data_IF_993845875499
#
_entry.id   IF_993845875499
#
_cell.length_a   1.000
_cell.length_b   1.000
_cell.length_c   1.000
_cell.angle_alpha   90.00
_cell.angle_beta   90.00
_cell.angle_gamma   90.00
#
_symmetry.space_group_name_H-M   'P 1'
#
loop_
_entity.id
_entity.type
_entity.pdbx_description
1 polymer ?
#
# COMPACT_ATOMS: atom_id res chain seq x y z
N UNK A 1 29.15 22.61 5.55
CA UNK A 1 29.68 21.33 5.64
C UNK A 1 29.81 20.29 4.91
N UNK A 2 28.83 19.86 3.78
CA UNK A 2 29.13 19.38 3.19
C UNK A 2 30.01 20.05 2.37
N UNK A 3 30.37 21.08 1.43
CA UNK A 3 31.59 21.37 0.80
C UNK A 3 32.94 21.30 1.15
N UNK A 4 33.13 21.48 2.47
CA UNK A 4 34.42 21.04 3.04
C UNK A 4 34.59 19.70 3.29
N UNK A 5 33.73 18.84 3.05
CA UNK A 5 33.44 17.16 3.19
C UNK A 5 34.42 16.86 1.81
N UNK A 6 33.23 17.49 0.90
CA UNK A 6 34.39 17.27 -0.78
C UNK A 6 35.01 17.70 -0.70
N UNK A 7 35.77 18.76 -0.35
CA UNK A 7 37.22 19.53 -1.08
C UNK A 7 38.39 18.17 0.01
N UNK A 8 38.10 17.92 1.14
CA UNK A 8 38.73 17.12 2.05
C UNK A 8 39.06 15.73 1.34
N UNK A 9 37.82 14.87 0.80
CA UNK A 9 37.80 13.63 0.38
C UNK A 9 38.01 13.55 -1.00
N UNK A 10 38.15 14.60 -1.61
CA UNK A 10 38.97 15.10 -2.90
C UNK A 10 40.54 14.91 -2.79
N UNK A 11 41.27 15.11 -1.79
CA UNK A 11 42.69 15.01 -1.45
C UNK A 11 42.91 13.55 -0.85
N UNK A 12 42.17 12.90 -0.34
CA UNK A 12 42.34 11.43 0.15
C UNK A 12 42.08 10.36 -1.33
N UNK A 13 42.84 9.28 -1.09
CA UNK A 13 42.38 8.36 -1.90
C UNK A 13 41.06 7.51 -1.45
N UNK A 14 40.76 6.69 -2.44
CA UNK A 14 39.80 6.00 -2.46
C UNK A 14 39.19 5.67 -0.89
N UNK A 15 39.97 4.76 -0.80
CA UNK A 15 40.06 3.76 0.85
C UNK A 15 40.22 4.77 2.14
N UNK A 16 40.63 6.04 1.64
CA UNK A 16 41.28 6.71 3.12
C UNK A 16 39.88 7.50 3.05
N UNK A 17 38.81 7.85 2.21
CA UNK A 17 37.71 8.82 2.38
C UNK A 17 36.70 8.45 3.27
N UNK A 18 36.44 9.77 3.77
CA UNK A 18 35.78 9.62 5.45
C UNK A 18 34.50 10.49 5.17
N UNK A 19 33.17 10.13 5.28
CA UNK A 19 32.12 10.78 4.55
C UNK A 19 31.15 10.89 6.30
N UNK A 20 30.08 12.46 6.33
CA UNK A 20 29.69 13.05 7.24
C UNK A 20 28.51 12.39 6.78
N UNK A 21 27.80 11.74 7.97
CA UNK A 21 26.44 11.08 7.96
C UNK A 21 25.55 11.73 7.45
N UNK A 22 25.16 13.44 7.04
CA UNK A 22 24.61 13.71 6.44
C UNK A 22 24.86 13.53 5.46
N UNK A 23 26.11 13.37 4.52
CA UNK A 23 26.10 13.05 3.20
C UNK A 23 26.01 11.61 2.30
N UNK A 24 26.17 10.85 3.55
CA UNK A 24 25.87 9.39 3.34
C UNK A 24 23.93 9.28 3.24
N UNK A 25 23.07 10.12 4.02
CA UNK A 25 21.93 10.04 3.99
C UNK A 25 21.36 10.45 2.79
N UNK A 26 22.28 11.58 2.50
CA UNK A 26 21.73 12.27 0.77
C UNK A 26 22.11 11.43 -0.28
N UNK A 27 23.01 11.13 -0.34
CA UNK A 27 23.90 9.85 -1.12
C UNK A 27 22.57 8.89 -1.45
N UNK A 28 22.06 8.03 0.00
CA UNK A 28 20.95 7.18 -0.11
C UNK A 28 20.10 7.93 -0.83
N UNK A 29 19.58 9.46 -0.29
CA UNK A 29 18.08 9.10 -1.11
C UNK A 29 18.53 9.56 -2.75
N UNK A 30 19.40 10.38 -3.05
CA UNK A 30 19.71 10.39 -4.32
C UNK A 30 19.81 8.67 -5.11
N UNK A 31 20.27 8.08 -4.31
CA UNK A 31 20.55 6.75 -4.89
C UNK A 31 19.44 6.04 -5.28
N UNK A 32 18.50 6.42 -4.10
CA UNK A 32 16.85 5.62 -3.71
C UNK A 32 16.03 6.42 -5.32
N UNK A 33 16.05 7.42 -5.60
CA UNK A 33 15.64 8.50 -5.91
C UNK A 33 16.22 7.86 -7.77
N UNK A 34 17.14 7.64 -8.07
CA UNK A 34 17.83 7.75 -9.55
C UNK A 34 19.09 6.73 -9.03
N UNK A 35 19.61 5.87 -9.10
CA UNK A 35 20.90 4.47 -9.11
C UNK A 35 21.35 5.12 -10.58
N UNK A 36 20.75 5.28 -11.47
CA UNK A 36 21.45 6.04 -13.07
C UNK A 36 22.50 7.25 -12.54
N UNK A 37 21.18 8.03 -12.38
CA UNK A 37 21.80 9.55 -11.77
C UNK A 37 23.21 9.38 -11.24
N UNK A 38 22.83 8.35 -9.97
CA UNK A 38 24.11 8.52 -8.53
C UNK A 38 25.62 7.99 -9.31
N UNK A 39 25.62 6.79 -10.59
CA UNK A 39 26.18 6.50 -10.51
C UNK A 39 27.09 7.29 -11.73
N UNK A 40 26.33 8.37 -12.50
CA UNK A 40 26.68 9.13 -13.61
C UNK A 40 27.63 10.26 -12.70
N UNK A 41 26.64 10.77 -11.40
CA UNK A 41 27.66 12.01 -11.04
C UNK A 41 29.19 11.67 -10.03
N UNK A 42 28.63 10.40 -10.11
CA UNK A 42 30.52 9.02 -9.42
C UNK A 42 31.11 9.13 -10.22
N UNK A 43 30.74 8.60 -11.62
CA UNK A 43 31.65 8.33 -12.26
C UNK A 43 32.45 9.94 -13.45
N UNK A 44 31.39 10.68 -13.40
CA UNK A 44 32.01 11.85 -13.67
C UNK A 44 33.06 12.75 -12.90
N UNK A 45 33.19 12.08 -11.53
CA UNK A 45 34.35 12.74 -10.69
C UNK A 45 33.86 14.29 -10.05
N UNK A 46 32.49 14.67 -10.36
CA UNK A 46 31.88 16.36 -10.07
C UNK A 46 32.03 15.79 -8.50
N UNK A 47 31.28 15.02 -8.08
CA UNK A 47 31.62 15.21 -6.67
C UNK A 47 32.32 13.30 -6.17
N UNK A 48 33.03 13.64 -5.19
CA UNK A 48 33.38 12.72 -4.05
C UNK A 48 32.22 11.79 -3.37
N UNK A 49 31.57 11.22 -3.83
CA UNK A 49 30.69 10.26 -3.52
C UNK A 49 31.19 9.27 -2.74
N UNK A 50 30.03 7.99 -1.84
CA UNK A 50 30.22 6.83 -1.71
C UNK A 50 29.84 5.93 -1.98
N UNK A 51 30.82 4.72 -1.76
CA UNK A 51 30.42 3.79 -3.35
C UNK A 51 29.00 2.97 -2.85
N UNK A 52 28.35 2.44 -4.42
CA UNK A 52 27.32 1.73 -4.25
C UNK A 52 27.53 0.66 -3.07
N UNK A 53 28.63 -0.11 -3.00
CA UNK A 53 28.96 -0.83 -1.62
C UNK A 53 28.95 -0.84 -0.32
N UNK A 54 29.32 1.08 -0.13
CA UNK A 54 28.86 1.93 1.11
C UNK A 54 27.64 2.12 1.23
N UNK A 55 26.87 2.43 0.48
CA UNK A 55 25.38 3.01 0.12
C UNK A 55 24.15 1.75 0.60
N UNK A 56 24.78 0.33 -0.08
CA UNK A 56 23.96 -0.76 -0.06
C UNK A 56 24.14 -0.96 1.93
N UNK A 57 25.41 -0.57 2.29
CA UNK A 57 25.64 -1.40 3.41
C UNK A 57 25.10 -0.33 4.66
N UNK A 58 25.22 0.92 4.33
CA UNK A 58 24.45 1.79 5.61
C UNK A 58 22.67 1.43 5.02
N UNK A 59 22.22 1.02 3.92
CA UNK A 59 20.67 1.36 3.59
C UNK A 59 20.18 -0.43 4.30
N UNK A 60 21.50 -1.74 4.13
CA UNK A 60 21.10 -2.83 4.91
C UNK A 60 21.71 -3.17 6.17
N UNK A 61 22.27 -1.69 6.97
CA UNK A 61 22.08 -1.95 8.57
C UNK A 61 20.92 -2.24 9.37
N UNK A 62 19.65 -2.26 8.94
CA UNK A 62 18.91 -3.04 9.65
C UNK A 62 18.40 -3.76 9.11
N UNK A 63 18.30 -4.99 9.73
CA UNK A 63 17.78 -6.56 9.26
C UNK A 63 15.85 -5.94 10.11
N UNK A 64 15.19 -5.86 8.82
CA UNK A 64 14.00 -5.88 8.70
C UNK A 64 13.49 -7.45 9.49
N UNK A 65 13.04 -7.02 11.06
CA UNK A 65 12.20 -8.60 11.43
C UNK A 65 10.57 -8.60 10.95
N UNK A 66 10.01 -9.63 11.00
CA UNK A 66 8.97 -9.74 10.95
C UNK A 66 7.83 -9.06 11.66
N UNK A 67 6.69 -8.83 11.67
CA UNK A 67 6.00 -8.15 13.03
C UNK A 67 5.49 -6.37 12.87
N UNK A 68 4.91 -5.86 13.68
CA UNK A 68 4.68 -4.62 14.16
C UNK A 68 5.92 -4.02 14.02
N UNK A 69 6.09 -2.58 13.62
CA UNK A 69 7.11 -1.94 13.03
C UNK A 69 6.81 -0.93 14.13
N UNK A 70 8.05 -1.03 15.33
CA UNK A 70 8.13 -0.13 16.51
C UNK A 70 7.98 1.25 16.04
N UNK A 71 8.57 1.93 14.71
CA UNK A 71 8.83 3.09 14.14
C UNK A 71 7.39 3.51 14.04
N UNK A 72 6.73 2.62 13.67
CA UNK A 72 5.18 3.18 13.04
C UNK A 72 4.57 3.59 14.16
N UNK A 73 4.72 2.86 15.54
CA UNK A 73 4.18 2.82 16.41
C UNK A 73 4.25 3.77 17.25
N UNK A 74 5.54 4.48 17.35
CA UNK A 74 6.20 5.75 17.49
C UNK A 74 5.77 6.65 17.29
N UNK A 75 5.24 6.60 16.09
CA UNK A 75 4.79 7.58 14.92
C UNK A 75 3.66 8.25 15.26
N UNK A 76 2.58 7.18 15.63
CA UNK A 76 1.62 6.90 15.96
C UNK A 76 0.91 7.78 17.44
N UNK A 77 2.02 7.40 18.01
CA UNK A 77 2.13 7.73 19.66
C UNK A 77 2.07 9.43 19.58
N UNK A 78 3.25 9.63 18.70
CA UNK A 78 3.70 11.24 18.92
C UNK A 78 2.43 11.74 18.13
N UNK A 79 1.78 11.37 17.45
CA UNK A 79 0.72 12.33 16.44
C UNK A 79 -0.67 12.13 16.96
N UNK A 80 -0.85 11.22 18.00
CA UNK A 80 -1.74 11.22 18.98
C UNK A 80 -1.50 11.71 20.51
N UNK A 81 -0.17 12.06 20.81
CA UNK A 81 -0.24 13.15 21.78
C UNK A 81 -0.36 14.31 21.39
N UNK A 82 0.18 14.61 20.00
CA UNK A 82 -0.01 16.30 19.74
C UNK A 82 -1.36 16.84 19.15
N UNK A 83 -2.56 15.55 18.75
CA UNK A 83 -3.96 15.59 18.44
C UNK A 83 -4.89 15.59 19.89
N UNK A 84 -5.14 16.83 20.19
CA UNK A 84 -6.65 16.59 21.70
C UNK A 84 -7.96 16.02 21.36
N UNK A 85 -8.07 15.15 19.83
CA UNK A 85 -9.09 14.52 19.58
C UNK A 85 -8.81 12.77 19.22
N UNK A 86 -9.30 11.69 19.51
CA UNK A 86 -9.18 10.16 19.07
C UNK A 86 -8.88 10.44 17.37
N UNK A 87 -7.91 9.64 16.69
CA UNK A 87 -7.28 9.35 15.41
C UNK A 87 -8.33 8.57 14.98
N UNK A 88 -8.78 8.55 13.92
CA UNK A 88 -9.94 7.83 13.60
C UNK A 88 -9.33 7.50 12.08
N UNK A 89 -8.84 6.30 11.47
CA UNK A 89 -8.33 5.52 11.01
C UNK A 89 -9.11 3.84 10.12
N UNK A 90 -8.11 3.67 9.43
CA UNK A 90 -8.69 1.84 8.83
C UNK A 90 -7.28 1.12 8.83
N UNK A 91 -6.77 0.18 8.64
CA UNK A 91 -5.89 -0.94 8.26
C UNK A 91 -6.21 -1.12 6.74
N UNK A 92 -4.98 -1.30 5.46
CA UNK A 92 -5.20 -1.96 4.68
C UNK A 92 -4.38 -2.83 4.36
N UNK A 93 -4.40 -3.99 3.48
CA UNK A 93 -3.51 -5.22 3.50
C UNK A 93 -3.74 -5.76 2.40
N UNK A 94 -2.27 -5.91 1.38
CA UNK A 94 -2.54 -6.11 0.08
C UNK A 94 -1.47 -7.64 -0.09
N UNK A 95 -1.17 -8.45 -1.33
CA UNK A 95 -0.68 -9.54 -1.79
C UNK A 95 0.99 -9.59 -0.75
N UNK A 96 1.85 -8.40 -0.64
CA UNK A 96 2.52 -8.73 0.03
C UNK A 96 2.12 -8.04 1.48
N UNK A 97 1.64 -8.94 2.24
CA UNK A 97 0.57 -8.55 4.14
C UNK A 97 1.70 -8.17 4.57
N UNK A 98 1.54 -6.66 4.07
CA UNK A 98 2.23 -5.44 4.67
C UNK A 98 0.36 -4.86 5.21
N UNK A 99 0.56 -4.87 6.53
CA UNK A 99 -0.37 -3.74 7.32
C UNK A 99 -0.60 -2.53 7.18
N UNK A 100 -0.78 -1.79 6.48
CA UNK A 100 -0.23 -0.11 6.46
C UNK A 100 -1.90 0.50 7.14
N UNK A 101 -1.59 1.22 7.64
CA UNK A 101 -2.63 2.02 9.07
C UNK A 101 -2.41 3.78 7.89
N UNK A 102 -3.40 3.94 8.26
CA UNK A 102 -4.17 5.32 7.62
C UNK A 102 -5.24 5.93 8.29
N UNK A 103 -4.79 7.31 8.43
CA UNK A 103 -5.87 8.03 9.50
C UNK A 103 -7.14 8.47 8.38
N UNK A 104 -7.92 9.09 8.50
CA UNK A 104 -9.10 9.61 7.37
C UNK A 104 -8.51 11.26 7.19
N UNK A 105 -8.08 11.80 7.95
CA UNK A 105 -7.57 13.56 7.67
C UNK A 105 -6.36 13.78 7.38
N UNK A 106 -5.60 11.75 7.17
CA UNK A 106 -4.17 11.60 6.97
C UNK A 106 -2.68 11.97 7.66
N UNK A 107 -2.94 11.92 8.99
CA UNK A 107 -2.16 12.48 9.93
C UNK A 107 -1.33 11.54 10.66
N UNK A 108 -1.53 10.05 9.84
CA UNK A 108 -1.24 8.71 10.22
C UNK A 108 -1.06 8.32 8.48
N UNK A 109 -0.27 7.91 7.88
CA UNK A 109 0.13 6.84 6.57
C UNK A 109 1.15 6.38 6.69
N UNK A 110 1.38 4.96 7.24
CA UNK A 110 2.53 4.65 7.07
C UNK A 110 2.57 3.07 7.04
N UNK A 111 3.39 2.11 6.77
CA UNK A 111 3.23 0.64 7.25
C UNK A 111 3.55 0.29 8.55
N UNK A 112 2.50 -0.30 9.17
CA UNK A 112 2.27 -0.51 10.33
C UNK A 112 2.99 -2.11 10.92
N UNK A 113 2.70 -2.97 10.21
CA UNK A 113 3.32 -4.23 9.87
C UNK A 113 3.64 -5.05 8.94
N UNK A 114 4.73 -5.74 8.58
CA UNK A 114 4.94 -6.44 7.82
C UNK A 114 5.64 -8.45 7.99
N UNK A 115 4.68 -9.09 7.34
CA UNK A 115 4.89 -10.53 7.46
C UNK A 115 5.36 -11.00 6.10
N UNK A 116 6.71 -11.46 5.95
CA UNK A 116 7.15 -11.84 4.85
C UNK A 116 6.96 -13.53 4.80
N UNK A 117 6.17 -13.26 3.84
CA UNK A 117 5.27 -15.04 3.54
C UNK A 117 5.10 -15.11 2.35
N UNK A 118 5.06 -16.50 1.60
CA UNK A 118 4.71 -16.99 0.21
C UNK A 118 3.11 -16.82 0.04
N UNK A 119 2.78 -17.61 1.14
CA UNK A 119 1.70 -17.48 1.29
C UNK A 119 0.58 -17.83 2.57
N UNK A 120 -0.30 -16.94 2.91
CA UNK A 120 -0.78 -16.71 4.38
C UNK A 120 -2.36 -17.39 4.22
N UNK A 121 -2.31 -18.36 5.76
CA UNK A 121 -3.83 -18.75 5.18
C UNK A 121 -4.32 -17.90 6.05
N UNK A 122 -5.98 -17.34 5.68
CA UNK A 122 -7.17 -16.39 6.00
C UNK A 122 -7.18 -16.64 7.35
N UNK A 123 -6.71 -17.30 8.37
CA UNK A 123 -6.97 -17.70 9.52
C UNK A 123 -5.58 -16.96 10.24
N UNK A 124 -4.35 -16.99 9.57
CA UNK A 124 -3.02 -16.49 10.04
C UNK A 124 -3.70 -15.24 9.69
N UNK A 125 -4.21 -14.19 8.89
CA UNK A 125 -4.81 -13.08 8.45
C UNK A 125 -5.22 -12.36 9.55
N UNK A 126 -6.42 -13.17 10.11
CA UNK A 126 -6.95 -13.14 10.92
C UNK A 126 -6.39 -12.38 12.47
N UNK A 127 -5.95 -13.42 13.19
CA UNK A 127 -4.66 -12.89 14.02
C UNK A 127 -3.84 -11.93 13.83
N UNK A 128 -3.14 -11.76 12.68
CA UNK A 128 -2.05 -11.01 12.60
C UNK A 128 -2.89 -9.23 12.40
N UNK A 129 -4.09 -9.60 11.86
CA UNK A 129 -5.03 -8.33 11.80
C UNK A 129 -5.84 -7.80 13.49
N UNK A 130 -6.16 -8.73 14.17
CA UNK A 130 -6.78 -8.29 15.45
C UNK A 130 -5.23 -8.16 16.89
N UNK A 131 -4.38 -8.56 16.26
CA UNK A 131 -2.80 -7.74 16.79
C UNK A 131 -2.54 -6.45 16.51
N UNK A 132 -2.95 -6.33 15.41
CA UNK A 132 -2.43 -5.00 14.85
C UNK A 132 -3.29 -3.98 15.48
N UNK A 133 -5.31 -4.18 15.32
CA UNK A 133 -6.21 -3.15 15.90
C UNK A 133 -5.69 -3.40 17.03
N UNK A 134 -5.72 -4.25 17.71
CA UNK A 134 -5.27 -3.71 19.61
C UNK A 134 -3.98 -3.18 19.83
N UNK A 135 -2.86 -3.18 19.11
CA UNK A 135 -1.56 -2.04 19.11
C UNK A 135 -2.29 -0.71 18.65
N UNK A 136 -3.24 -0.55 17.59
CA UNK A 136 -3.80 1.13 17.32
C UNK A 136 -4.79 1.76 18.70
N UNK A 137 -5.73 0.49 18.37
CA UNK A 137 -6.76 0.92 19.53
C UNK A 137 -5.95 1.43 20.95
N UNK A 138 -5.11 0.77 21.67
CA UNK A 138 -4.76 0.86 22.79
C UNK A 138 -3.98 2.19 22.91
N UNK A 139 -3.23 2.65 21.71
CA UNK A 139 -2.62 4.17 21.89
C UNK A 139 -3.61 4.97 21.11
N UNK A 140 -4.91 5.10 21.10
CA UNK A 140 -5.90 6.06 20.65
C UNK A 140 -6.31 6.20 19.43
N UNK A 141 -5.63 5.50 18.50
CA UNK A 141 -6.27 5.47 17.38
C UNK A 141 -7.13 4.45 16.98
N UNK A 142 -8.41 5.06 16.65
CA UNK A 142 -9.58 3.82 16.55
C UNK A 142 -9.84 3.29 14.94
N UNK A 143 -9.30 2.19 14.97
CA UNK A 143 -9.50 1.56 13.52
C UNK A 143 -11.63 1.09 13.24
N UNK A 144 -12.06 1.48 12.02
CA UNK A 144 -13.24 1.20 12.16
C UNK A 144 -13.22 0.22 10.65
N UNK A 145 -12.07 0.23 9.87
CA UNK A 145 -12.41 -0.54 8.91
C UNK A 145 -11.03 -0.89 8.73
N UNK A 146 -11.32 -2.25 7.68
CA UNK A 146 -10.13 -3.18 7.24
C UNK A 146 -10.42 -3.28 5.48
N UNK A 147 -9.41 -2.65 4.55
CA UNK A 147 -9.17 -2.79 3.63
C UNK A 147 -8.47 -3.80 2.93
N UNK A 148 -8.92 -4.72 2.10
CA UNK A 148 -8.30 -5.65 1.66
C UNK A 148 -8.92 -5.86 -0.12
N UNK A 149 -8.02 -6.61 -1.02
CA UNK A 149 -8.12 -7.17 -2.21
C UNK A 149 -9.42 -7.91 -2.10
N UNK A 150 -10.14 -8.12 -3.55
CA UNK A 150 -10.52 -9.36 -3.74
C UNK A 150 -10.59 -10.89 -3.61
N UNK A 151 -8.68 -11.17 -3.65
CA UNK A 151 -8.65 -12.14 -3.39
C UNK A 151 -9.62 -13.82 -2.76
N UNK A 152 -9.41 -14.50 -3.46
CA UNK A 152 -10.20 -16.18 -2.15
C UNK A 152 -10.00 -15.77 -0.80
N UNK A 153 -8.42 -15.96 -0.65
CA UNK A 153 -7.47 -15.61 1.00
C UNK A 153 -8.33 -14.38 1.61
N UNK A 154 -8.56 -13.68 1.01
CA UNK A 154 -9.08 -12.14 1.54
C UNK A 154 -10.79 -11.77 1.95
N UNK A 155 -11.29 -12.53 0.80
CA UNK A 155 -12.43 -13.25 1.30
C UNK A 155 -12.86 -13.87 2.21
N UNK A 156 -12.02 -15.18 2.46
CA UNK A 156 -12.21 -15.99 3.65
C UNK A 156 -11.85 -15.49 4.78
N UNK A 157 -11.00 -14.66 5.16
CA UNK A 157 -10.48 -13.93 6.14
C UNK A 157 -11.96 -12.66 6.40
N UNK A 158 -12.24 -12.14 5.99
CA UNK A 158 -13.61 -11.23 6.03
C UNK A 158 -14.43 -12.24 6.48
N UNK A 159 -14.72 -13.23 6.12
CA UNK A 159 -15.65 -14.37 7.02
C UNK A 159 -15.48 -14.18 8.15
N UNK A 160 -14.06 -14.89 8.55
CA UNK A 160 -13.46 -15.43 9.84
C UNK A 160 -13.43 -14.35 10.85
N UNK A 161 -13.43 -12.62 10.47
CA UNK A 161 -13.28 -11.84 11.01
C UNK A 161 -14.85 -11.46 11.56
N UNK A 162 -15.69 -11.39 10.57
CA UNK A 162 -16.89 -11.33 10.91
C UNK A 162 -18.20 -12.03 11.37
N UNK A 163 -17.26 -13.74 11.31
CA UNK A 163 -18.15 -14.69 11.81
C UNK A 163 -19.00 -15.31 10.82
N UNK A 164 -19.36 -14.85 9.85
CA UNK A 164 -20.18 -14.89 8.65
C UNK A 164 -19.85 -15.83 7.78
N UNK A 165 -20.68 -16.92 7.33
CA UNK A 165 -20.85 -17.77 6.21
C UNK A 165 -20.99 -17.16 5.11
N UNK A 166 -22.05 -16.66 4.74
CA UNK A 166 -22.71 -16.05 3.82
C UNK A 166 -22.75 -14.40 4.04
N UNK A 167 -22.41 -13.38 3.53
CA UNK A 167 -22.44 -12.68 3.46
C UNK A 167 -23.99 -11.98 2.68
N UNK A 168 -24.28 -11.25 3.07
CA UNK A 168 -26.00 -10.77 2.52
C UNK A 168 -25.10 -9.21 1.58
N UNK A 169 -26.57 -9.82 0.12
CA UNK A 169 -25.80 -8.61 -0.65
C UNK A 169 -25.74 -6.73 -0.41
N UNK A 170 -27.30 -6.80 0.59
CA UNK A 170 -27.62 -5.45 0.89
C UNK A 170 -26.91 -5.04 2.41
N UNK A 171 -26.41 -5.95 3.36
CA UNK A 171 -26.05 -5.29 4.42
C UNK A 171 -24.55 -4.92 4.76
N UNK A 172 -24.09 -4.22 5.32
CA UNK A 172 -22.71 -4.11 5.60
C UNK A 172 -22.53 -4.82 6.04
N UNK A 173 -21.01 -5.44 5.62
CA UNK A 173 -20.35 -6.70 6.39
C UNK A 173 -19.08 -5.90 7.40
N UNK A 174 -19.81 -6.35 8.82
CA UNK A 174 -18.95 -5.99 9.77
C UNK A 174 -18.45 -6.79 10.87
N UNK A 175 -18.36 -6.84 11.93
CA UNK A 175 -17.20 -7.34 12.71
C UNK A 175 -17.49 -6.76 14.15
N UNK A 176 -17.58 -7.35 15.65
CA UNK A 176 -17.40 -6.26 16.42
C UNK A 176 -15.91 -6.49 16.72
N UNK A 177 -16.33 -5.13 17.17
CA UNK A 177 -14.35 -4.81 17.89
C UNK A 177 -14.51 -4.99 19.52
N UNK A 178 -13.17 -6.45 19.91
CA UNK A 178 -13.49 -6.80 21.67
C UNK A 178 -12.38 -5.12 21.69
N UNK A 179 -11.45 -4.37 21.26
CA UNK A 179 -10.85 -2.98 22.22
C UNK A 179 -12.49 -1.85 22.26
N UNK A 180 -13.70 -1.83 21.82
CA UNK A 180 -14.46 -0.73 21.56
C UNK A 180 -16.13 -1.82 21.28
N UNK A 181 -16.88 -2.19 22.09
CA UNK A 181 -17.86 -3.13 21.61
C UNK A 181 -18.89 -2.17 21.24
N UNK A 182 -19.00 -0.70 21.07
CA UNK A 182 -19.91 0.25 20.14
C UNK A 182 -19.57 0.70 19.16
N UNK A 183 -17.91 0.21 18.42
CA UNK A 183 -17.60 0.45 17.42
C UNK A 183 -17.17 -0.86 16.60
N UNK A 184 -17.97 -1.06 15.99
CA UNK A 184 -18.11 -1.95 14.71
C UNK A 184 -16.68 -1.92 13.98
N UNK A 185 -16.24 -2.68 13.39
CA UNK A 185 -15.40 -3.06 12.06
C UNK A 185 -15.76 -3.25 11.08
N UNK A 186 -15.48 -2.72 9.98
CA UNK A 186 -16.20 -2.60 8.72
C UNK A 186 -15.25 -3.27 7.62
N UNK A 187 -15.73 -4.36 7.12
CA UNK A 187 -14.53 -4.93 5.93
C UNK A 187 -15.07 -4.40 4.56
N UNK A 188 -14.06 -4.05 4.13
CA UNK A 188 -14.25 -2.94 2.37
C UNK A 188 -13.20 -3.33 1.88
N UNK A 189 -13.47 -4.43 0.37
CA UNK A 189 -13.30 -4.54 -0.48
C UNK A 189 -12.69 -2.91 -1.26
N UNK A 190 -11.20 -2.97 -1.36
CA UNK A 190 -10.69 -2.03 -2.92
C UNK A 190 -11.58 -1.92 -3.94
N UNK A 191 -12.29 -0.90 -3.83
CA UNK A 191 -12.77 -0.12 -5.50
C UNK A 191 -12.29 -0.33 -6.15
N UNK A 192 -11.27 -0.15 -6.57
CA UNK A 192 -10.21 -0.50 -8.23
C UNK A 192 -10.85 -1.33 -8.28
N UNK A 193 -10.02 -2.27 -7.68
CA UNK A 193 -10.67 -3.96 -7.85
C UNK A 193 -11.83 -4.65 -8.48
N UNK A 194 -12.61 -3.78 -7.32
CA UNK A 194 -14.01 -4.50 -8.03
C UNK A 194 -14.42 -3.57 -9.16
N UNK A 195 -13.89 -2.11 -9.70
CA UNK A 195 -14.18 -1.93 -11.08
C UNK A 195 -13.48 -2.63 -12.03
N UNK A 196 -12.20 -3.18 -12.04
CA UNK A 196 -11.25 -3.78 -13.06
C UNK A 196 -11.98 -5.30 -13.23
N UNK A 197 -12.59 -5.51 -12.29
CA UNK A 197 -13.29 -7.09 -12.20
C UNK A 197 -14.91 -7.00 -12.63
N UNK A 198 -15.46 -5.90 -12.79
CA UNK A 198 -16.83 -5.61 -13.32
C UNK A 198 -16.33 -5.31 -14.90
N UNK A 199 -15.48 -4.50 -15.48
CA UNK A 199 -14.61 -4.54 -16.65
C UNK A 199 -14.48 -5.82 -17.27
N UNK A 200 -13.47 -6.37 -16.80
CA UNK A 200 -13.26 -7.68 -17.59
C UNK A 200 -14.01 -8.49 -17.66
N UNK A 201 -15.43 -8.58 -16.77
CA UNK A 201 -16.31 -9.74 -16.89
C UNK A 201 -16.81 -9.28 -18.01
N UNK A 202 -17.54 -8.00 -18.12
CA UNK A 202 -17.83 -7.04 -19.14
C UNK A 202 -16.81 -7.41 -20.20
N UNK A 203 -16.10 -7.25 -20.31
CA UNK A 203 -15.24 -7.80 -21.77
C UNK A 203 -15.07 -9.32 -21.65
N UNK A 204 -15.13 -9.99 -20.76
CA UNK A 204 -15.27 -11.96 -20.82
C UNK A 204 -16.47 -11.58 -21.86
N UNK A 205 -17.67 -11.18 -21.73
CA UNK A 205 -19.20 -11.43 -22.54
C UNK A 205 -18.93 -10.83 -24.06
N UNK A 206 -17.92 -10.58 -24.53
CA UNK A 206 -17.52 -10.57 -26.12
C UNK A 206 -17.68 -12.06 -26.61
N UNK A 207 -17.61 -11.99 -28.21
CA UNK A 207 -18.58 -13.33 -28.89
C UNK A 207 -17.32 -14.17 -28.59
N UNK A 208 -17.78 -15.43 -28.23
CA UNK A 208 -16.83 -16.56 -27.73
C UNK A 208 -16.47 -16.34 -26.09
N UNK A 209 -16.81 -15.25 -25.71
CA UNK A 209 -16.49 -15.06 -24.15
C UNK A 209 -17.03 -16.17 -23.31
N UNK A 210 -17.21 -16.11 -22.21
CA UNK A 210 -17.18 -16.61 -21.02
C UNK A 210 -17.92 -16.26 -20.36
N UNK A 211 -18.49 -15.19 -20.12
CA UNK A 211 -19.41 -14.63 -18.80
C UNK A 211 -20.42 -13.98 -19.94
N UNK A 212 -21.41 -13.60 -19.02
CA UNK A 212 -22.44 -12.94 -19.22
C UNK A 212 -22.83 -12.09 -18.15
N UNK A 213 -23.53 -10.77 -18.36
CA UNK A 213 -24.04 -9.48 -17.57
C UNK A 213 -25.61 -9.49 -17.39
N UNK A 214 -26.09 -9.50 -16.45
CA UNK A 214 -27.58 -9.56 -16.63
C UNK A 214 -28.27 -8.23 -15.65
N UNK A 215 -28.30 -7.30 -15.99
CA UNK A 215 -29.31 -6.14 -15.14
C UNK A 215 -30.78 -6.23 -15.12
N UNK A 216 -31.67 -6.74 -13.99
CA UNK A 216 -32.71 -6.64 -14.47
C UNK A 216 -33.45 -6.99 -15.44
N UNK A 217 -33.08 -8.46 -16.12
CA UNK A 217 -32.95 -9.34 -16.97
C UNK A 217 -32.67 -8.78 -18.11
N UNK A 218 -32.11 -7.74 -18.26
CA UNK A 218 -31.39 -7.31 -19.64
C UNK A 218 -30.56 -7.82 -19.69
N UNK A 219 -29.56 -7.87 -20.55
CA UNK A 219 -28.19 -8.60 -21.42
C UNK A 219 -27.28 -6.98 -21.00
N UNK A 220 -25.88 -7.34 -20.38
CA UNK A 220 -25.14 -6.08 -21.12
C UNK A 220 -24.27 -6.72 -21.05
N UNK A 221 -23.62 -6.55 -22.61
CA UNK A 221 -22.41 -7.12 -23.13
C UNK A 221 -21.89 -6.22 -24.04
N UNK A 222 -20.33 -6.94 -24.11
CA UNK A 222 -19.53 -6.38 -24.38
C UNK A 222 -19.32 -5.67 -26.56
N UNK A 223 -20.86 -6.33 -26.54
CA UNK A 223 -21.44 -5.86 -28.05
C UNK A 223 -21.74 -4.66 -27.70
N UNK A 224 -22.60 -4.30 -27.14
CA UNK A 224 -23.08 -2.88 -27.17
C UNK A 224 -22.27 -2.14 -27.19
N UNK A 225 -20.89 -2.16 -26.37
CA UNK A 225 -20.05 -1.25 -26.48
C UNK A 225 -19.37 -1.11 -27.96
N UNK A 226 -18.88 -2.09 -28.53
CA UNK A 226 -18.46 -1.81 -29.94
C UNK A 226 -19.14 -1.84 -30.77
N UNK A 227 -20.78 -1.71 -30.86
CA UNK A 227 -21.52 -0.93 -31.46
C UNK A 227 -21.65 0.33 -31.05
N UNK A 228 -22.00 0.96 -30.14
CA UNK A 228 -21.66 2.62 -29.49
C UNK A 228 -20.44 2.60 -30.25
N UNK A 229 -19.54 2.70 -30.39
CA UNK A 229 -17.99 2.92 -30.74
C UNK A 229 -18.15 2.94 -32.38
N UNK A 230 -18.73 1.78 -33.05
CA UNK A 230 -18.55 2.10 -34.55
C UNK A 230 -19.75 2.94 -35.17
N UNK A 231 -21.00 3.31 -34.09
CA UNK A 231 -21.94 4.29 -34.16
C UNK A 231 -20.93 6.16 -33.96
N UNK A 232 -20.67 5.91 -33.40
CA UNK A 232 -19.63 7.25 -32.76
C UNK A 232 -18.20 7.09 -34.17
N UNK A 233 -17.60 6.05 -34.64
CA UNK A 233 -16.84 6.29 -35.82
C UNK A 233 -17.56 7.02 -36.98
N UNK A 234 -18.58 6.27 -37.13
CA UNK A 234 -19.25 6.63 -38.43
C UNK A 234 -20.06 7.89 -37.89
N UNK A 235 -20.37 8.28 -37.06
CA UNK A 235 -20.57 10.06 -36.51
C UNK A 235 -19.87 11.18 -37.44
N UNK A 236 -20.56 11.63 -37.95
CA UNK A 236 -19.54 12.80 -39.18
C UNK A 236 -19.49 13.90 -37.96
N UNK A 237 -19.98 13.76 -37.07
CA UNK A 237 -19.75 14.89 -35.75
C UNK A 237 -17.66 14.54 -35.04
N UNK A 238 -17.36 13.90 -35.12
CA UNK A 238 -16.35 13.43 -34.54
C UNK A 238 -14.99 13.48 -35.47
N UNK A 239 -15.42 13.76 -36.80
CA UNK A 239 -14.18 13.65 -37.91
C UNK A 239 -13.55 15.08 -38.55
N UNK A 240 -13.65 16.04 -37.15
CA UNK A 240 -12.63 16.93 -37.01
C UNK A 240 -12.14 17.69 -35.90
N UNK A 241 -10.67 16.84 -35.62
CA UNK A 241 -9.92 17.80 -35.45
C UNK A 241 -8.85 16.68 -34.94
#
# INVERSE_FOLDING_TARGET
MMYMEQIRNAGMSPNGRRYHPDLIRWAIELYSRSPAAYQHLRSSAVMTLPTTSTIKRYRNYISPMPGINPVAIQEIERVQQSTSSSLIGYLSVDEMKIFYVRTLKGEVSLPLAWYPTKVTAAFQLAMKFWDALYECENRGLQIHAVVADGCSVNRHFFKLVCGVDTIELDAPLSAPNPCAPDRPIFMCSDPSHLLKTVRNSLYSSKPAGTKYLNMFGNDVLWTHILELYNVEKSSTVLSRT
#
